data_IF_740902772529
#
_entry.id   IF_740902772529
#
_cell.length_a   1.000
_cell.length_b   1.000
_cell.length_c   1.000
_cell.angle_alpha   90.00
_cell.angle_beta   90.00
_cell.angle_gamma   90.00
#
_symmetry.space_group_name_H-M   'P 1'
#
loop_
_entity.id
_entity.type
_entity.pdbx_description
1 polymer ?
#
# COMPACT_ATOMS: atom_id res chain seq x y z
N UNK A 1 -8.83 -2.29 -9.20
CA UNK A 1 -7.55 -2.25 -9.90
C UNK A 1 -6.43 -2.10 -8.04
N UNK A 2 -5.14 -2.92 -8.67
CA UNK A 2 -4.28 -2.93 -7.88
C UNK A 2 -3.24 -1.61 -7.78
N UNK A 3 -3.07 -1.01 -7.06
CA UNK A 3 -2.11 0.39 -7.16
C UNK A 3 -1.27 -0.11 -6.09
N UNK A 4 0.24 0.30 -6.64
CA UNK A 4 1.24 -0.26 -5.96
C UNK A 4 2.10 0.85 -5.40
N UNK A 5 2.21 1.22 -4.15
CA UNK A 5 3.15 2.20 -4.21
C UNK A 5 4.43 1.90 -3.48
N UNK A 6 5.49 2.66 -4.00
CA UNK A 6 7.19 1.82 -3.67
C UNK A 6 7.75 3.00 -3.34
N UNK A 7 7.53 4.47 -3.10
CA UNK A 7 8.13 5.52 -2.99
C UNK A 7 8.34 5.82 -1.53
N UNK A 8 9.43 6.60 -0.84
CA UNK A 8 9.37 6.85 0.33
C UNK A 8 8.27 8.37 0.66
N UNK A 9 8.56 9.28 -0.64
CA UNK A 9 7.81 10.45 -0.44
C UNK A 9 6.95 10.27 -1.56
N UNK A 10 5.76 10.94 -1.13
CA UNK A 10 4.76 11.46 -1.98
C UNK A 10 4.23 12.62 -1.43
N UNK A 11 3.51 13.82 -2.85
CA UNK A 11 2.95 14.60 -2.24
C UNK A 11 1.67 14.68 -1.96
N UNK A 12 1.37 15.17 -0.31
CA UNK A 12 0.11 15.05 0.29
C UNK A 12 -0.95 15.10 -0.61
N UNK A 13 -0.96 16.17 -1.17
CA UNK A 13 -2.38 16.92 -1.30
C UNK A 13 -2.79 15.41 -2.73
N UNK A 14 -1.38 15.12 -3.78
CA UNK A 14 -2.02 14.76 -4.77
C UNK A 14 -1.81 13.10 -4.04
N UNK A 15 -1.53 12.50 -2.52
CA UNK A 15 -1.83 11.18 -2.41
C UNK A 15 -3.03 11.64 -1.94
N UNK A 16 -3.98 12.32 -0.98
CA UNK A 16 -5.25 12.25 -0.55
C UNK A 16 -6.29 12.38 -2.00
N UNK A 17 -5.50 13.25 -3.05
CA UNK A 17 -6.50 13.44 -4.14
C UNK A 17 -6.76 12.16 -4.80
N UNK A 18 -6.03 11.33 -5.24
CA UNK A 18 -5.63 9.96 -5.44
C UNK A 18 -6.42 8.98 -4.97
N UNK A 19 -5.97 8.56 -3.13
CA UNK A 19 -6.58 7.72 -2.74
C UNK A 19 -8.12 8.01 -2.52
N UNK A 20 -8.84 9.36 -2.56
CA UNK A 20 -10.16 9.41 -2.40
C UNK A 20 -10.85 8.86 -3.73
N UNK A 21 -9.97 8.76 -4.86
CA UNK A 21 -11.13 8.11 -5.93
C UNK A 21 -10.83 6.59 -5.83
N UNK A 22 -10.69 5.67 -4.89
CA UNK A 22 -10.63 4.63 -4.74
C UNK A 22 -11.82 4.21 -4.34
N UNK A 23 -12.45 3.25 -5.19
CA UNK A 23 -13.35 2.49 -4.67
C UNK A 23 -13.38 1.20 -4.17
N UNK A 24 -14.46 0.52 -3.48
CA UNK A 24 -13.76 -0.64 -2.77
C UNK A 24 -13.64 -2.07 -3.86
N UNK A 25 -13.44 -1.79 -5.26
CA UNK A 25 -12.83 -3.20 -5.73
C UNK A 25 -11.13 -2.55 -6.37
N UNK A 26 -11.16 -1.12 -5.90
CA UNK A 26 -9.66 -1.13 -6.06
C UNK A 26 -8.89 -1.16 -4.59
N UNK A 27 -7.70 -1.45 -4.76
CA UNK A 27 -6.61 -2.36 -3.75
C UNK A 27 -5.47 -1.17 -3.59
N UNK A 28 -4.81 -0.58 -2.60
CA UNK A 28 -3.29 0.18 -2.08
C UNK A 28 -2.56 -1.53 -1.86
N UNK A 29 -1.42 -0.99 -2.44
CA UNK A 29 -0.44 -2.45 -1.94
C UNK A 29 0.71 -1.39 -1.48
N UNK A 30 1.65 -1.60 -0.49
CA UNK A 30 2.60 -0.59 -0.15
C UNK A 30 3.57 -1.78 0.18
N UNK A 31 5.01 -1.35 -0.44
CA UNK A 31 6.11 -2.27 -0.93
C UNK A 31 7.00 -1.37 -0.88
N UNK A 32 8.37 -2.18 -0.63
CA UNK A 32 9.81 -1.38 -1.28
C UNK A 32 9.57 0.11 0.10
N UNK A 33 10.03 0.88 -0.25
CA UNK A 33 10.36 2.31 0.69
C UNK A 33 8.52 2.68 0.33
N UNK A 34 7.45 2.07 -0.02
CA UNK A 34 6.17 2.64 0.02
C UNK A 34 5.20 1.88 1.47
N UNK A 35 6.60 1.28 2.39
CA UNK A 35 5.69 0.73 3.15
C UNK A 35 6.16 1.83 4.33
N UNK A 36 6.83 3.32 4.60
CA UNK A 36 7.11 4.17 4.81
C UNK A 36 5.71 4.92 5.29
N UNK A 37 4.47 4.74 4.07
CA UNK A 37 3.41 5.64 3.84
C UNK A 37 2.53 5.13 4.82
N UNK A 38 2.59 3.43 5.62
CA UNK A 38 1.78 3.05 6.22
C UNK A 38 2.10 3.74 7.75
N UNK A 39 3.25 3.92 8.19
CA UNK A 39 3.62 5.09 9.43
C UNK A 39 3.63 6.48 9.39
N UNK A 40 3.91 6.94 8.36
CA UNK A 40 4.19 8.63 7.51
C UNK A 40 2.61 8.91 7.81
N UNK A 41 1.78 8.50 6.58
CA UNK A 41 0.59 8.95 6.33
C UNK A 41 -0.26 7.96 6.30
N UNK A 42 -0.56 7.11 7.57
CA UNK A 42 -1.38 6.07 7.51
C UNK A 42 -3.04 6.45 7.38
N UNK A 43 -3.49 7.64 8.07
CA UNK A 43 -5.06 8.44 7.56
C UNK A 43 -5.39 8.65 6.63
N UNK A 44 -4.34 8.81 5.40
CA UNK A 44 -4.75 9.02 4.09
C UNK A 44 -4.93 7.83 3.66
N UNK A 45 -4.96 6.27 3.87
CA UNK A 45 -5.18 4.84 3.69
C UNK A 45 -6.43 4.41 4.42
N UNK A 46 -6.96 4.91 5.76
CA UNK A 46 -7.37 4.32 6.19
C UNK A 46 -8.74 3.94 5.34
N UNK A 47 -9.26 4.45 4.68
CA UNK A 47 -10.66 4.49 3.73
C UNK A 47 -10.67 3.43 2.82
N UNK A 48 -9.31 3.22 2.77
CA UNK A 48 -8.81 2.24 1.38
C UNK A 48 -8.61 0.79 1.48
N UNK A 49 -8.44 -0.02 0.77
CA UNK A 49 -8.18 -0.95 1.33
C UNK A 49 -7.07 -1.65 1.09
N UNK A 50 -6.18 -1.25 1.92
CA UNK A 50 -4.47 -1.66 1.73
C UNK A 50 -4.04 -2.74 2.73
N UNK A 51 -2.86 -3.12 1.76
CA UNK A 51 -1.80 -4.69 2.23
C UNK A 51 -0.64 -3.90 2.52
N UNK A 52 0.16 -4.18 3.29
CA UNK A 52 1.23 -3.93 3.30
C UNK A 52 2.55 -5.24 3.20
N UNK A 53 3.58 -5.20 2.48
CA UNK A 53 4.43 -6.35 2.50
C UNK A 53 5.80 -6.13 3.49
N UNK A 54 4.97 -7.39 3.99
CA UNK A 54 5.69 -7.56 4.87
C UNK A 54 7.04 -7.98 5.40
N UNK A 55 7.76 -8.30 4.15
CA UNK A 55 9.30 -8.03 4.74
C UNK A 55 10.12 -6.97 4.10
N UNK A 56 9.14 -6.04 3.55
CA UNK A 56 9.72 -4.90 3.52
C UNK A 56 9.76 -4.16 5.00
N UNK A 57 8.65 -3.94 5.19
CA UNK A 57 8.65 -3.74 7.04
C UNK A 57 9.60 -3.82 8.05
N UNK A 58 9.91 -5.62 7.36
CA UNK A 58 10.87 -6.01 8.24
C UNK A 58 12.14 -5.79 8.10
N UNK A 59 12.45 -5.37 6.81
CA UNK A 59 13.97 -4.78 6.39
C UNK A 59 13.73 -3.06 7.00
N UNK A 60 12.79 -2.56 7.42
CA UNK A 60 13.11 -1.47 7.71
C UNK A 60 12.90 -1.46 8.90
N UNK A 61 12.38 -2.02 9.91
CA UNK A 61 12.26 -2.08 11.32
C UNK A 61 10.94 -1.31 11.93
N UNK A 62 9.91 -1.42 10.82
CA UNK A 62 8.51 -0.85 11.05
C UNK A 62 7.42 -1.96 11.62
N UNK A 63 8.10 -3.00 11.61
CA UNK A 63 6.68 -4.21 11.41
C UNK A 63 5.78 -3.59 13.23
N UNK A 64 6.43 -3.28 13.90
CA UNK A 64 5.67 -3.07 15.05
C UNK A 64 4.74 -1.64 15.18
N UNK A 65 5.05 -0.67 14.28
CA UNK A 65 4.77 0.43 13.51
C UNK A 65 3.25 0.26 13.03
N UNK A 66 2.83 -0.69 12.01
CA UNK A 66 1.96 -1.15 11.30
C UNK A 66 0.76 -1.71 11.52
N UNK A 67 -0.27 -1.19 11.63
CA UNK A 67 -1.90 -1.22 11.47
C UNK A 67 -2.20 -1.79 10.78
N UNK A 68 -1.51 -1.64 9.16
CA UNK A 68 -2.53 -2.53 8.11
C UNK A 68 -2.23 -3.70 8.22
N UNK A 69 -3.18 -4.86 7.40
CA UNK A 69 -2.91 -6.88 7.39
C UNK A 69 -1.94 -6.68 6.27
N UNK A 70 -0.81 -7.64 7.06
CA UNK A 70 0.75 -7.72 6.24
C UNK A 70 0.37 -8.87 5.21
N UNK A 71 0.87 -8.90 4.18
CA UNK A 71 1.00 -9.77 3.31
C UNK A 71 2.03 -10.33 3.05
N UNK A 72 2.51 -11.52 2.54
CA UNK A 72 3.97 -11.81 2.22
C UNK A 72 3.92 -12.08 0.64
N UNK A 73 5.10 -12.14 -0.11
CA UNK A 73 5.12 -12.21 -1.47
C UNK A 73 4.48 -13.18 -2.49
N UNK A 74 3.85 -14.48 -1.68
CA UNK A 74 3.16 -15.16 -2.47
C UNK A 74 1.86 -15.39 -2.72
N UNK A 75 1.39 -14.08 -1.55
CA UNK A 75 0.15 -13.40 -1.47
C UNK A 75 -0.12 -12.46 -2.69
N UNK A 76 0.94 -11.68 -2.86
CA UNK A 76 1.22 -10.61 -4.16
C UNK A 76 0.47 -11.54 -4.73
N UNK A 77 1.16 -12.64 -5.94
CA UNK A 77 0.73 -13.00 -6.82
C UNK A 77 -0.20 -13.36 -7.07
N UNK A 78 -1.07 -13.66 -5.72
CA UNK A 78 -2.48 -13.95 -6.09
C UNK A 78 -3.47 -12.57 -6.09
N UNK A 79 -2.92 -11.51 -5.33
CA UNK A 79 -3.44 -10.20 -5.89
C UNK A 79 -3.36 -9.89 -7.27
N UNK A 80 -2.32 -10.11 -7.51
CA UNK A 80 -1.96 -9.28 -9.22
C UNK A 80 -2.94 -10.70 -10.29
N UNK A 81 -3.24 -11.81 -9.87
CA UNK A 81 -3.97 -12.01 -10.34
C UNK A 81 -6.08 -11.90 -10.35
N UNK A 82 -6.17 -11.36 -9.39
CA UNK A 82 -7.36 -10.81 -8.95
C UNK A 82 -7.76 -9.45 -9.43
N UNK A 83 -6.81 -8.75 -9.07
CA UNK A 83 -6.97 -7.60 -9.36
C UNK A 83 -6.40 -6.71 -10.32
N UNK A 84 -7.11 -6.46 -11.38
CA UNK A 84 -6.10 -6.49 -12.62
C UNK A 84 -6.66 -4.73 -13.42
N UNK A 85 -6.21 -4.09 -14.23
CA UNK A 85 -5.17 -4.11 -14.21
C UNK A 85 -4.40 -3.36 -12.79
N UNK A 86 -2.53 -3.39 -12.93
CA UNK A 86 -1.57 -2.99 -11.95
C UNK A 86 -1.34 -1.73 -12.55
N UNK A 87 -1.50 -0.97 -11.67
CA UNK A 87 -1.01 0.92 -11.80
C UNK A 87 0.22 1.00 -10.53
N UNK A 88 1.40 1.50 -10.83
CA UNK A 88 2.65 1.78 -10.28
C UNK A 88 2.59 3.25 -10.10
N UNK A 89 2.76 3.25 -8.74
CA UNK A 89 2.47 5.14 -8.28
C UNK A 89 3.62 5.63 -7.80
#
# INVERSE_FOLDING_TARGET
MLYTFSKANYDLAWLTQTLAQFDENDIALLWQDGVLQAVKNAECFANVRTYVLSEDLQARGLTDMNTFPKIEMHEVVKLTEHYFPQIAL
#
